data_IF_847159497085
#
_entry.id   IF_847159497085
#
_cell.length_a   1.000
_cell.length_b   1.000
_cell.length_c   1.000
_cell.angle_alpha   90.00
_cell.angle_beta   90.00
_cell.angle_gamma   90.00
#
_symmetry.space_group_name_H-M   'P 1'
#
loop_
_entity.id
_entity.type
_entity.pdbx_description
1 polymer ?
#
# COMPACT_ATOMS: atom_id res chain seq x y z
N UNK A 1 -7.81 -20.47 5.16
CA UNK A 1 -6.63 -19.99 4.12
C UNK A 1 -7.35 -19.90 2.87
N UNK A 2 -6.91 -18.93 2.05
CA UNK A 2 -7.72 -18.35 1.45
C UNK A 2 -6.61 -18.11 0.00
N UNK A 3 -6.85 -19.41 -1.20
CA UNK A 3 -5.22 -19.44 -2.16
C UNK A 3 -5.98 -18.57 -3.13
N UNK A 4 -6.71 -17.69 -2.90
CA UNK A 4 -6.94 -16.76 -4.45
C UNK A 4 -5.84 -15.95 -5.33
N UNK A 5 -6.44 -16.21 -6.76
CA UNK A 5 -5.71 -15.40 -7.42
C UNK A 5 -6.29 -13.84 -7.47
N UNK A 6 -5.45 -12.99 -7.57
CA UNK A 6 -5.96 -11.30 -7.53
C UNK A 6 -5.35 -10.41 -9.25
N UNK A 7 -6.27 -10.55 -9.44
CA UNK A 7 -5.83 -9.39 -10.93
C UNK A 7 -4.92 -8.29 -10.48
N UNK A 8 -4.12 -7.41 -10.77
CA UNK A 8 -2.97 -6.58 -10.67
C UNK A 8 -2.87 -6.00 -12.28
N UNK A 9 -2.86 -4.72 -12.18
CA UNK A 9 -2.31 -4.24 -13.34
C UNK A 9 -0.56 -4.25 -13.57
N UNK A 10 -0.35 -3.82 -14.54
CA UNK A 10 0.91 -3.96 -15.06
C UNK A 10 1.72 -2.81 -14.40
N UNK A 11 1.21 -1.50 -14.55
CA UNK A 11 1.78 -0.34 -13.98
C UNK A 11 1.86 -0.71 -11.94
N UNK A 12 0.82 -1.38 -11.13
CA UNK A 12 0.67 -1.76 -9.97
C UNK A 12 1.61 -3.04 -9.90
N UNK A 13 2.33 -3.91 -10.51
CA UNK A 13 2.89 -4.89 -10.04
C UNK A 13 3.95 -4.84 -9.26
N UNK A 14 4.98 -3.70 -9.62
CA UNK A 14 6.20 -3.28 -8.55
C UNK A 14 5.58 -2.88 -7.68
N UNK A 15 4.93 -2.19 -7.29
CA UNK A 15 4.93 -1.54 -6.23
C UNK A 15 4.11 -2.79 -4.88
N UNK A 16 3.17 -3.72 -5.69
CA UNK A 16 2.42 -4.41 -5.09
C UNK A 16 3.45 -6.03 -4.89
N UNK A 17 4.56 -6.15 -5.20
CA UNK A 17 5.43 -6.52 -4.99
C UNK A 17 6.19 -6.46 -3.55
N UNK A 18 6.60 -4.99 -4.11
CA UNK A 18 7.54 -4.40 -2.78
C UNK A 18 6.69 -4.65 -1.47
N UNK A 19 5.29 -4.57 -1.24
CA UNK A 19 4.49 -4.71 -0.10
C UNK A 19 4.97 -5.68 0.17
N UNK A 20 4.58 -6.81 -0.26
CA UNK A 20 4.72 -8.07 -0.25
C UNK A 20 5.95 -8.79 0.29
N UNK A 21 6.80 -8.40 -0.23
CA UNK A 21 8.33 -8.12 0.18
C UNK A 21 8.73 -7.90 1.59
N UNK A 22 8.09 -6.19 1.20
CA UNK A 22 8.49 -5.89 2.71
C UNK A 22 7.78 -6.61 4.26
N UNK A 23 6.68 -6.88 3.35
CA UNK A 23 5.95 -7.56 4.57
C UNK A 23 5.94 -8.97 5.18
N UNK A 24 6.79 -9.56 4.44
CA UNK A 24 7.56 -10.95 4.16
C UNK A 24 6.01 -12.11 3.70
N UNK A 25 4.81 -11.64 2.89
CA UNK A 25 4.33 -12.37 2.56
C UNK A 25 4.70 -13.03 1.53
N UNK A 26 4.52 -14.50 1.78
CA UNK A 26 4.59 -15.40 0.48
C UNK A 26 4.11 -15.14 -0.76
N UNK A 27 3.81 -15.13 -1.97
CA UNK A 27 2.89 -14.83 -3.11
C UNK A 27 3.98 -15.89 -4.79
N UNK A 28 3.20 -15.85 -5.35
CA UNK A 28 3.11 -16.15 -6.48
C UNK A 28 2.58 -15.28 -7.38
N UNK A 29 3.68 -15.05 -8.79
CA UNK A 29 2.79 -14.35 -9.81
C UNK A 29 3.33 -14.82 -10.95
N UNK A 30 2.05 -14.78 -12.11
CA UNK A 30 2.05 -15.17 -13.28
C UNK A 30 1.43 -13.89 -14.31
N UNK A 31 2.01 -13.61 -15.55
CA UNK A 31 2.08 -12.79 -16.05
C UNK A 31 0.79 -13.42 -17.02
N UNK A 32 -0.17 -12.40 -17.42
CA UNK A 32 -1.37 -12.51 -18.01
C UNK A 32 -1.01 -11.17 -19.17
N UNK A 33 -1.99 -11.68 -19.97
CA UNK A 33 -2.03 -10.38 -21.27
C UNK A 33 -2.57 -8.68 -20.53
N UNK A 34 -1.75 -7.86 -20.80
CA UNK A 34 -2.10 -6.41 -19.95
C UNK A 34 -2.32 -6.21 -18.17
N UNK A 35 -2.10 -7.22 -17.72
CA UNK A 35 -1.63 -7.45 -16.16
C UNK A 35 -1.35 -8.97 -15.30
N UNK A 36 -0.90 -8.92 -14.27
CA UNK A 36 -0.59 -9.71 -13.23
C UNK A 36 -1.64 -10.22 -11.97
N UNK A 37 -1.32 -11.45 -12.40
CA UNK A 37 -1.81 -12.63 -11.64
C UNK A 37 -1.22 -12.66 -10.28
N UNK A 38 -1.73 -12.50 -9.18
CA UNK A 38 -0.69 -12.55 -7.67
C UNK A 38 -1.78 -13.78 -7.04
N UNK A 39 -0.97 -14.88 -6.55
CA UNK A 39 -1.53 -15.73 -5.82
C UNK A 39 -0.88 -15.86 -4.49
N UNK A 40 -1.29 -15.88 -3.29
CA UNK A 40 -0.69 -15.38 -1.63
C UNK A 40 -1.82 -16.51 -1.28
N UNK A 41 -1.57 -16.38 0.22
CA UNK A 41 -2.51 -16.91 1.28
C UNK A 41 -2.68 -15.78 2.39
N UNK A 42 -3.69 -14.72 1.88
CA UNK A 42 -4.07 -13.52 3.13
C UNK A 42 -5.75 -13.72 2.58
N UNK A 43 -6.26 -12.54 3.99
CA UNK A 43 -7.91 -12.32 3.85
C UNK A 43 -7.85 -11.16 2.71
N UNK A 44 -8.93 -10.93 2.08
CA UNK A 44 -9.61 -10.01 1.29
C UNK A 44 -9.31 -8.17 1.74
N UNK A 45 -9.44 -8.73 3.29
CA UNK A 45 -8.98 -7.40 4.01
C UNK A 45 -7.77 -7.21 3.81
N UNK A 46 -6.54 -8.03 4.26
CA UNK A 46 -5.43 -7.58 4.22
C UNK A 46 -4.80 -7.35 2.79
N UNK A 47 -5.36 -8.05 1.96
CA UNK A 47 -4.74 -8.02 0.24
C UNK A 47 -5.20 -6.18 0.03
N UNK A 48 -6.87 -5.68 0.44
CA UNK A 48 -7.21 -4.35 0.60
C UNK A 48 -5.95 -3.10 1.47
N UNK A 49 -5.57 -3.80 2.21
CA UNK A 49 -4.38 -3.22 3.07
C UNK A 49 -3.00 -3.13 2.34
N UNK A 50 -2.28 -4.28 1.65
CA UNK A 50 -1.79 -4.15 0.88
C UNK A 50 -2.04 -3.26 -0.37
N UNK A 51 -3.23 -3.50 -1.05
CA UNK A 51 -3.31 -2.35 -2.38
C UNK A 51 -2.97 -1.01 -1.93
N UNK A 52 -4.02 -0.65 -0.91
CA UNK A 52 -3.56 0.52 0.32
C UNK A 52 -1.62 1.24 -0.22
N UNK A 53 -1.40 0.41 0.69
CA UNK A 53 0.05 0.87 0.94
C UNK A 53 0.72 0.88 -0.17
N UNK A 54 0.40 0.07 -1.30
CA UNK A 54 1.17 0.05 -2.88
C UNK A 54 0.59 1.28 -3.20
N UNK A 55 -0.56 1.87 -3.26
CA UNK A 55 -0.88 2.93 -3.90
C UNK A 55 0.08 4.36 -3.01
N UNK A 56 -0.01 4.29 -1.83
CA UNK A 56 1.02 4.66 -1.28
C UNK A 56 2.68 5.12 -1.75
N UNK A 57 3.46 3.77 -2.14
CA UNK A 57 4.49 4.08 -2.70
C UNK A 57 4.37 4.01 -4.09
N UNK A 58 3.71 3.79 -4.99
CA UNK A 58 2.83 4.27 -6.35
C UNK A 58 3.32 5.75 -6.35
N UNK A 59 2.40 7.16 -5.43
CA UNK A 59 2.71 8.02 -5.04
C UNK A 59 3.68 8.51 -4.72
N UNK A 60 4.41 7.85 -3.82
CA UNK A 60 5.90 8.17 -3.19
C UNK A 60 6.64 8.65 -4.27
N UNK A 61 6.91 7.28 -5.34
CA UNK A 61 7.40 7.35 -6.21
C UNK A 61 7.41 8.44 -7.67
N UNK A 62 6.51 9.50 -7.00
CA UNK A 62 6.56 10.35 -8.16
C UNK A 62 7.11 11.70 -7.71
N UNK A 63 7.25 11.70 -6.49
CA UNK A 63 8.65 12.42 -6.18
C UNK A 63 9.76 12.21 -5.42
N UNK A 64 10.80 13.11 -6.11
CA UNK A 64 11.69 13.13 -5.69
C UNK A 64 12.48 13.07 -4.44
N UNK A 65 11.85 13.56 -3.75
CA UNK A 65 11.79 14.19 -2.14
C UNK A 65 12.11 12.69 -1.78
N UNK A 66 11.11 11.59 -1.87
CA UNK A 66 10.55 10.25 -1.66
C UNK A 66 10.05 10.20 -0.16
N UNK A 67 9.11 11.21 0.45
CA UNK A 67 8.05 11.65 1.36
C UNK A 67 7.41 10.38 1.85
N UNK A 68 7.12 9.76 2.52
CA UNK A 68 6.79 9.10 2.78
C UNK A 68 5.04 8.98 2.77
N UNK A 69 4.26 8.76 1.92
CA UNK A 69 2.86 8.60 1.89
C UNK A 69 2.21 7.72 2.35
N UNK A 70 1.25 7.82 3.47
CA UNK A 70 0.05 7.37 4.18
C UNK A 70 -1.46 7.65 3.89
N UNK A 71 -1.99 6.09 3.53
CA UNK A 71 -3.87 5.99 3.63
C UNK A 71 -4.23 6.44 4.62
N UNK A 72 -5.41 7.16 4.67
CA UNK A 72 -6.33 7.33 5.67
C UNK A 72 -6.30 6.14 6.78
N UNK A 73 -6.40 5.38 6.18
CA UNK A 73 -6.77 4.12 7.41
C UNK A 73 -5.07 3.87 8.10
N UNK A 74 -4.22 3.92 7.74
CA UNK A 74 -2.99 4.05 8.22
C UNK A 74 -2.85 5.16 9.32
N UNK A 75 -3.03 6.41 8.68
CA UNK A 75 -3.42 7.95 9.63
C UNK A 75 -4.16 8.07 10.97
N UNK A 76 -5.39 6.86 10.78
CA UNK A 76 -6.08 6.63 11.85
C UNK A 76 -5.57 5.50 12.68
N UNK A 77 -4.78 4.81 12.36
CA UNK A 77 -4.37 3.91 13.38
C UNK A 77 -2.75 4.30 13.76
N UNK A 78 -2.73 4.53 14.97
CA UNK A 78 -1.03 5.29 15.64
C UNK A 78 -0.74 3.77 15.24
N UNK A 79 -0.33 2.83 16.08
CA UNK A 79 0.31 1.77 16.02
C UNK A 79 0.85 1.29 14.98
N UNK A 80 0.51 1.35 13.92
CA UNK A 80 0.43 1.12 12.02
C UNK A 80 1.48 2.57 11.81
N UNK A 81 0.78 3.20 12.12
CA UNK A 81 1.83 4.72 11.83
C UNK A 81 2.84 4.84 12.18
N UNK A 82 2.59 4.75 13.81
CA UNK A 82 4.48 4.66 14.10
C UNK A 82 5.14 3.69 13.65
N UNK A 83 5.01 2.32 13.36
CA UNK A 83 5.93 1.52 12.67
C UNK A 83 6.13 1.69 11.20
N UNK A 84 5.71 2.61 10.88
CA UNK A 84 5.84 2.90 9.59
C UNK A 84 6.92 4.00 9.44
N UNK A 85 6.45 5.01 10.23
CA UNK A 85 7.46 6.22 10.46
C UNK A 85 9.11 5.66 11.12
N UNK A 86 8.87 4.50 11.85
CA UNK A 86 9.88 4.08 12.16
C UNK A 86 11.01 3.40 11.06
N UNK A 87 10.28 2.60 10.11
CA UNK A 87 10.48 1.86 8.93
C UNK A 87 11.31 3.07 8.06
N UNK A 88 10.92 4.27 7.96
CA UNK A 88 10.73 5.60 6.94
C UNK A 88 11.67 6.10 6.92
N UNK A 89 12.43 6.05 8.38
CA UNK A 89 13.24 7.02 9.19
C UNK A 89 13.07 8.61 9.30
N UNK A 90 11.43 8.81 9.08
CA UNK A 90 11.00 10.22 8.53
C UNK A 90 9.91 10.44 9.43
N UNK A 91 9.24 11.73 10.28
CA UNK A 91 8.46 12.04 10.74
C UNK A 91 7.35 13.05 9.56
N UNK A 92 8.06 13.12 8.98
CA UNK A 92 6.62 14.11 7.92
C UNK A 92 6.48 12.91 6.73
N UNK A 93 5.21 13.06 6.09
CA UNK A 93 4.64 12.62 5.47
C UNK A 93 3.54 13.56 4.61
N UNK A 94 3.09 13.00 3.54
CA UNK A 94 2.16 12.80 2.65
C UNK A 94 0.81 12.45 3.04
N UNK A 95 -0.39 12.49 2.37
CA UNK A 95 -1.78 11.64 2.70
C UNK A 95 -1.60 11.09 0.83
N UNK A 96 -2.07 10.14 1.34
CA UNK A 96 -3.11 9.52 -0.03
C UNK A 96 -3.55 10.20 -0.47
N UNK A 97 -3.66 10.88 -1.90
CA UNK A 97 -4.44 11.41 -2.62
C UNK A 97 -5.97 11.47 -2.71
N UNK A 98 -6.44 10.16 -2.72
CA UNK A 98 -7.60 9.79 -3.17
C UNK A 98 -8.40 9.83 -1.45
N UNK A 99 -7.46 9.79 -0.35
CA UNK A 99 -7.60 9.45 1.14
C UNK A 99 -7.68 10.98 2.19
N UNK A 100 -7.52 12.42 1.39
CA UNK A 100 -7.15 13.62 1.57
C UNK A 100 -8.36 14.11 2.00
N UNK A 101 -9.21 13.93 1.36
CA UNK A 101 -10.94 14.20 1.40
C UNK A 101 -11.39 13.95 2.71
N UNK A 102 -11.08 12.87 2.75
CA UNK A 102 -11.86 11.61 3.63
C UNK A 102 -10.88 12.23 4.96
N UNK A 103 -9.91 12.27 5.24
CA UNK A 103 -8.86 12.81 6.11
C UNK A 103 -9.22 13.97 6.38
N UNK A 104 -9.22 15.03 5.83
CA UNK A 104 -9.78 16.08 6.18
C UNK A 104 -11.16 16.33 7.38
N UNK A 105 -12.53 15.89 6.47
CA UNK A 105 -13.31 15.76 7.19
C UNK A 105 -13.63 15.09 8.51
N UNK A 106 -12.47 14.39 8.78
CA UNK A 106 -12.36 13.53 10.30
C UNK A 106 -11.71 14.15 11.00
N UNK A 107 -10.03 15.12 10.72
CA UNK A 107 -10.23 15.98 11.69
C UNK A 107 -10.49 17.58 12.01
N UNK A 108 -11.89 17.60 11.24
CA UNK A 108 -12.14 18.72 11.23
C UNK A 108 -11.27 20.13 11.01
N UNK A 109 -10.76 19.73 10.27
CA UNK A 109 -9.96 20.95 9.97
C UNK A 109 -10.25 21.64 8.26
#
# INVERSE_FOLDING_TARGET
MDNRRRKVSSAMKPYVAYVLERDKIPYQTKEMSGFWLFQMNITNRRFTEVLEDALCEKQRNKYISRIPVYSFRTLMNSEKLERLMKLNQRRGYHILKQDELKYFAAVGV
#
